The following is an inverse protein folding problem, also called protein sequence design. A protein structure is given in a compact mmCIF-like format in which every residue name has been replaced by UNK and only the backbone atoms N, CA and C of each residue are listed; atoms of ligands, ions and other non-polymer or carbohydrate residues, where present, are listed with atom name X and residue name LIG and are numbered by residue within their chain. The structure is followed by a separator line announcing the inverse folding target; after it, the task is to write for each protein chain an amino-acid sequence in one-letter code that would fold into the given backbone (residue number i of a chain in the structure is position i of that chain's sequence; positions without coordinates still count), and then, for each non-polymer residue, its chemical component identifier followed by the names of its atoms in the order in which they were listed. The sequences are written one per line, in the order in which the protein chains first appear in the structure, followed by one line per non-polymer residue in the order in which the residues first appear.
data_IF_366666922664
#
_entry.id   IF_366666922664
#
_cell.length_a   1.000
_cell.length_b   1.000
_cell.length_c   1.000
_cell.angle_alpha   90.00
_cell.angle_beta   90.00
_cell.angle_gamma   90.00
#
_symmetry.space_group_name_H-M   'P 1'
#
loop_
_entity.id
_entity.type
_entity.pdbx_description
1 polymer ?
#
# COMPACT_ATOMS: atom_id res chain seq x y z
N UNK A 1 -8.35 -11.72 12.99
CA UNK A 1 -8.27 -12.50 14.01
C UNK A 1 -8.40 -10.99 15.41
N UNK A 2 -7.60 -10.04 14.88
CA UNK A 2 -7.84 -9.15 15.86
C UNK A 2 -9.39 -8.04 15.91
N UNK A 3 -9.88 -7.84 14.55
CA UNK A 3 -10.85 -7.45 14.21
C UNK A 3 -12.23 -8.74 14.57
N UNK A 4 -12.17 -10.15 14.59
CA UNK A 4 -12.81 -10.36 14.95
C UNK A 4 -13.36 -10.86 15.80
N UNK A 5 -12.04 -10.75 16.55
CA UNK A 5 -12.21 -11.10 18.50
C UNK A 5 -12.94 -9.89 18.89
N UNK A 6 -12.40 -8.73 18.39
CA UNK A 6 -13.06 -7.54 19.04
C UNK A 6 -14.70 -7.28 19.01
N UNK A 7 -15.25 -7.50 17.75
CA UNK A 7 -16.46 -7.40 17.32
C UNK A 7 -16.96 -8.72 18.24
N UNK A 8 -16.40 -9.52 18.26
CA UNK A 8 -17.38 -10.80 19.45
C UNK A 8 -17.51 -10.27 20.99
N UNK A 9 -16.39 -9.28 21.27
CA UNK A 9 -16.04 -8.76 22.49
C UNK A 9 -17.09 -7.91 23.13
N UNK A 10 -17.10 -6.82 21.53
CA UNK A 10 -18.10 -5.89 21.30
C UNK A 10 -19.79 -6.32 21.59
N UNK A 11 -19.78 -7.45 20.87
CA UNK A 11 -21.19 -8.37 21.36
C UNK A 11 -21.80 -8.64 22.78
N UNK A 12 -20.38 -9.07 23.33
CA UNK A 12 -20.75 -9.55 24.68
C UNK A 12 -20.66 -8.57 25.41
N UNK A 13 -20.32 -7.37 25.25
CA UNK A 13 -20.06 -6.40 26.42
C UNK A 13 -21.32 -5.64 25.92
N UNK A 14 -21.92 -5.47 24.87
CA UNK A 14 -23.64 -4.97 24.56
C UNK A 14 -24.26 -5.46 24.57
N UNK A 15 -24.20 -6.78 25.03
CA UNK A 15 -25.25 -7.87 26.05
C UNK A 15 -25.39 -7.24 27.34
N UNK A 16 -24.79 -7.24 28.44
CA UNK A 16 -24.47 -7.10 29.63
C UNK A 16 -24.77 -5.55 29.92
N UNK A 17 -24.26 -4.38 29.46
CA UNK A 17 -24.81 -3.26 29.13
C UNK A 17 -25.70 -2.78 28.79
N UNK A 18 -26.75 -3.52 27.69
CA UNK A 18 -27.56 -2.97 26.99
C UNK A 18 -27.90 -1.57 26.49
N UNK A 19 -26.40 -1.27 25.90
CA UNK A 19 -25.68 -0.09 25.22
C UNK A 19 -25.84 1.23 26.15
N UNK A 20 -25.71 0.79 27.31
CA UNK A 20 -25.56 2.23 28.25
C UNK A 20 -24.60 3.16 27.68
N UNK A 21 -24.33 4.22 27.82
CA UNK A 21 -23.07 4.79 28.34
C UNK A 21 -22.14 4.65 28.72
N UNK A 22 -22.42 3.58 29.20
CA UNK A 22 -21.00 2.66 29.54
C UNK A 22 -20.50 1.85 28.51
N UNK A 23 -21.28 1.06 27.62
CA UNK A 23 -21.30 0.74 26.53
C UNK A 23 -20.31 1.56 25.33
N UNK A 24 -20.46 2.58 24.98
CA UNK A 24 -19.71 3.31 24.45
C UNK A 24 -18.72 3.95 24.73
N UNK A 25 -18.34 4.36 26.00
CA UNK A 25 -16.85 4.49 26.59
C UNK A 25 -16.00 3.29 26.01
N UNK A 26 -16.32 1.81 26.57
CA UNK A 26 -15.78 0.57 26.02
C UNK A 26 -15.66 0.47 24.49
N UNK A 27 -16.23 0.91 23.98
CA UNK A 27 -16.34 0.94 22.33
C UNK A 27 -15.31 1.57 21.88
N UNK A 28 -15.38 3.05 22.44
CA UNK A 28 -14.13 3.87 22.15
C UNK A 28 -12.79 3.31 22.23
N UNK A 29 -12.83 3.30 23.43
CA UNK A 29 -11.29 2.96 23.65
C UNK A 29 -10.95 1.69 22.71
N UNK A 30 -11.77 0.58 23.14
CA UNK A 30 -11.16 -0.81 22.05
C UNK A 30 -11.05 -0.25 20.86
N UNK A 31 -12.31 0.15 19.69
CA UNK A 31 -12.20 0.85 18.57
C UNK A 31 -10.97 1.49 18.44
N UNK A 32 -10.87 2.76 18.92
CA UNK A 32 -9.27 3.44 19.41
C UNK A 32 -8.07 2.93 19.32
N UNK A 33 -8.07 1.39 19.65
CA UNK A 33 -7.00 0.91 20.05
C UNK A 33 -6.88 0.43 18.79
N UNK A 34 -8.04 -0.31 17.79
CA UNK A 34 -7.84 -1.13 16.97
C UNK A 34 -7.36 -0.03 15.84
N UNK A 35 -8.09 1.12 15.66
CA UNK A 35 -7.50 2.14 14.78
C UNK A 35 -5.55 2.30 14.60
N UNK A 36 -5.61 2.75 15.99
CA UNK A 36 -3.96 2.22 15.88
C UNK A 36 -3.17 1.42 15.88
N UNK A 37 -3.66 -0.10 15.89
CA UNK A 37 -2.84 -1.06 15.56
C UNK A 37 -2.97 -1.26 14.34
N UNK A 38 -4.05 -1.14 13.54
CA UNK A 38 -4.42 -0.95 12.22
C UNK A 38 -3.33 0.16 11.55
N UNK A 39 -3.18 1.27 11.76
CA UNK A 39 -1.95 1.99 11.71
C UNK A 39 -0.64 1.90 11.69
N UNK A 40 -0.45 1.06 12.70
CA UNK A 40 0.71 0.93 12.71
C UNK A 40 1.30 -0.27 11.98
N UNK A 41 0.44 -1.50 11.95
CA UNK A 41 0.41 -2.36 11.15
C UNK A 41 0.62 -2.02 9.26
N UNK A 42 -0.03 -1.19 9.38
CA UNK A 42 0.07 -0.25 7.60
C UNK A 42 0.90 0.12 6.98
N UNK A 43 1.83 0.30 8.26
CA UNK A 43 3.30 1.62 8.38
C UNK A 43 3.90 0.66 8.35
N UNK A 44 4.48 -0.60 8.97
CA UNK A 44 5.18 -2.04 9.02
C UNK A 44 5.17 -2.19 7.59
N UNK A 45 3.99 -3.14 7.17
CA UNK A 45 3.72 -3.66 6.18
C UNK A 45 4.22 -2.59 4.68
N UNK A 46 3.82 -1.78 4.63
CA UNK A 46 4.90 -0.50 3.54
C UNK A 46 6.50 -0.19 3.96
N UNK A 47 6.80 -0.22 4.68
CA UNK A 47 8.13 -0.46 4.81
C UNK A 47 9.18 -1.31 4.71
N UNK A 48 8.26 -2.66 4.95
CA UNK A 48 9.04 -4.38 4.81
C UNK A 48 8.84 -3.98 3.08
N UNK A 49 7.63 -3.65 2.24
CA UNK A 49 7.62 -3.17 1.37
C UNK A 49 8.56 -3.10 0.18
N UNK A 50 8.89 -1.39 1.09
CA UNK A 50 9.47 -0.88 0.21
C UNK A 50 11.64 -1.71 0.61
N UNK A 51 11.77 -1.98 1.29
CA UNK A 51 12.96 -2.94 1.48
C UNK A 51 12.94 -3.85 0.79
N UNK A 52 11.88 -4.79 0.67
CA UNK A 52 11.74 -5.92 -0.59
C UNK A 52 12.05 -5.34 -1.91
N UNK A 53 11.73 -3.93 -2.30
CA UNK A 53 11.85 -3.70 -3.44
C UNK A 53 12.92 -3.23 -3.76
N UNK A 54 13.93 -2.81 -2.85
CA UNK A 54 15.31 -2.47 -2.24
C UNK A 54 16.26 -3.39 -2.52
N UNK A 55 15.62 -4.80 -2.29
CA UNK A 55 16.70 -5.99 -2.10
C UNK A 55 16.35 -6.67 -3.83
N UNK A 56 15.37 -6.30 -4.64
CA UNK A 56 15.39 -6.72 -5.74
C UNK A 56 15.75 -5.91 -6.88
N UNK A 57 15.83 -4.37 -6.39
CA UNK A 57 16.85 -3.86 -7.17
C UNK A 57 18.64 -4.26 -7.27
N UNK A 58 18.71 -4.50 -5.71
CA UNK A 58 19.75 -4.98 -5.75
C UNK A 58 20.22 -6.39 -6.83
N UNK A 59 19.79 -6.92 -6.33
CA UNK A 59 19.72 -8.48 -7.62
C UNK A 59 19.60 -8.03 -8.63
N UNK A 60 18.85 -7.29 -9.85
CA UNK A 60 18.98 -6.63 -10.49
C UNK A 60 20.56 -6.17 -10.82
N UNK A 61 20.63 -5.40 -10.57
CA UNK A 61 22.73 -4.69 -10.41
C UNK A 61 23.47 -5.96 -10.32
N UNK A 62 23.29 -7.26 -9.71
CA UNK A 62 24.37 -8.01 -9.70
C UNK A 62 23.99 -8.56 -11.11
N UNK A 63 22.96 -8.87 -11.25
CA UNK A 63 22.81 -9.65 -12.90
C UNK A 63 23.10 -9.17 -13.89
N UNK A 64 23.34 -7.63 -13.79
CA UNK A 64 23.52 -6.59 -14.88
C UNK A 64 25.01 -6.98 -14.84
N UNK A 65 26.10 -6.55 -13.52
CA UNK A 65 27.19 -7.16 -13.72
C UNK A 65 27.60 -8.42 -14.05
N UNK A 66 27.02 -9.26 -13.94
CA UNK A 66 26.90 -11.18 -14.18
C UNK A 66 27.06 -10.98 -15.82
N UNK A 67 26.46 -10.08 -16.61
CA UNK A 67 25.79 -10.10 -17.74
C UNK A 67 27.37 -9.19 -19.05
N UNK A 68 27.98 -8.34 -18.08
CA UNK A 68 28.88 -7.80 -18.30
C UNK A 68 30.31 -8.08 -18.11
N UNK A 69 30.32 -8.94 -17.30
CA UNK A 69 31.25 -10.28 -17.68
C UNK A 69 31.46 -11.24 -18.03
N UNK A 70 30.27 -11.96 -18.71
CA UNK A 70 29.91 -12.99 -19.79
C UNK A 70 28.68 -13.11 -20.05
N UNK A 71 28.52 -12.61 -21.47
CA UNK A 71 27.20 -12.18 -22.19
C UNK A 71 26.21 -13.47 -22.41
N UNK A 72 27.05 -14.59 -22.16
CA UNK A 72 26.49 -16.05 -22.58
C UNK A 72 25.28 -16.58 -21.70
N UNK A 73 25.62 -15.95 -20.12
CA UNK A 73 24.73 -16.07 -18.96
C UNK A 73 22.90 -15.65 -18.97
N UNK A 74 23.12 -14.31 -19.93
CA UNK A 74 22.09 -13.68 -19.73
C UNK A 74 20.54 -14.52 -20.30
N UNK A 75 21.01 -15.36 -20.89
CA UNK A 75 20.22 -16.39 -21.57
C UNK A 75 19.52 -17.51 -20.17
N UNK A 76 20.16 -17.78 -19.16
CA UNK A 76 20.13 -18.43 -18.35
C UNK A 76 19.36 -17.33 -17.12
N UNK A 77 19.24 -16.27 -16.85
CA UNK A 77 18.34 -15.23 -16.43
C UNK A 77 16.79 -15.61 -16.48
N UNK A 78 16.30 -15.84 -15.19
CA UNK A 78 14.77 -15.74 -15.33
C UNK A 78 14.07 -14.64 -14.83
N UNK A 79 14.83 -13.71 -14.48
CA UNK A 79 14.56 -12.05 -14.19
C UNK A 79 15.29 -11.49 -14.80
N UNK A 80 14.90 -10.14 -15.34
CA UNK A 80 15.64 -9.58 -15.90
C UNK A 80 16.79 -8.86 -15.48
N UNK A 81 17.49 -8.33 -16.30
CA UNK A 81 19.26 -7.76 -15.69
C UNK A 81 19.28 -6.56 -15.34
N UNK A 82 17.81 -5.87 -15.97
CA UNK A 82 18.13 -4.17 -16.35
C UNK A 82 17.58 -3.45 -14.30
N UNK A 83 18.34 -2.37 -14.75
CA UNK A 83 17.37 -1.73 -13.23
C UNK A 83 16.23 -0.52 -13.92
N UNK A 84 15.19 -0.65 -14.81
CA UNK A 84 14.60 0.09 -15.44
C UNK A 84 12.92 -0.25 -14.53
N UNK A 85 12.51 0.61 -14.50
CA UNK A 85 11.07 0.57 -13.99
C UNK A 85 10.39 -0.50 -14.76
N UNK A 86 10.24 -0.45 -15.90
CA UNK A 86 9.83 -1.72 -16.94
C UNK A 86 10.22 -2.62 -16.48
N UNK A 87 11.79 -3.47 -15.95
CA UNK A 87 12.29 -4.19 -15.69
C UNK A 87 11.59 -4.86 -14.54
N UNK A 88 11.94 -3.94 -13.48
CA UNK A 88 11.33 -4.32 -11.66
C UNK A 88 9.94 -4.23 -12.06
N UNK A 89 8.88 -4.35 -12.82
CA UNK A 89 7.61 -4.77 -13.36
C UNK A 89 7.68 -5.99 -14.08
N UNK A 90 8.59 -6.31 -14.66
CA UNK A 90 8.51 -7.50 -15.27
C UNK A 90 8.92 -8.74 -14.38
N UNK A 91 10.22 -8.16 -13.77
CA UNK A 91 10.41 -9.29 -12.59
C UNK A 91 9.08 -9.35 -11.39
N UNK A 92 8.16 -8.61 -11.37
CA UNK A 92 7.24 -9.15 -10.22
C UNK A 92 6.14 -9.99 -10.88
N UNK A 93 5.91 -9.78 -12.24
CA UNK A 93 4.77 -10.14 -13.09
C UNK A 93 5.38 -10.50 -14.67
N UNK A 94 6.18 -11.75 -14.51
CA UNK A 94 6.51 -12.58 -15.53
C UNK A 94 5.59 -13.19 -16.04
N UNK A 95 4.02 -13.63 -15.76
CA UNK A 95 2.65 -13.98 -15.73
C UNK A 95 1.69 -13.75 -16.55
N UNK A 96 1.90 -11.91 -16.32
CA UNK A 96 0.45 -11.34 -15.90
C UNK A 96 0.37 -9.82 -17.03
N UNK A 97 1.50 -9.42 -17.52
CA UNK A 97 1.06 -8.13 -18.51
C UNK A 97 1.02 -6.69 -17.61
N UNK A 98 1.17 -5.33 -18.25
CA UNK A 98 1.57 -4.31 -17.66
C UNK A 98 0.19 -3.53 -17.10
N UNK A 99 -0.38 -3.97 -15.98
CA UNK A 99 -1.31 -3.51 -15.50
C UNK A 99 -0.77 -2.55 -14.23
N UNK A 100 0.26 -1.62 -14.11
CA UNK A 100 1.07 -0.91 -13.26
C UNK A 100 0.00 -0.11 -12.31
N UNK A 101 -1.13 -0.19 -12.61
CA UNK A 101 -2.27 0.51 -11.69
C UNK A 101 -3.16 -0.50 -11.32
N UNK A 102 -3.42 -1.99 -11.69
CA UNK A 102 -3.84 -2.44 -10.47
C UNK A 102 -3.62 -3.31 -9.23
N UNK A 103 -2.44 -3.48 -9.35
CA UNK A 103 -1.64 -4.36 -8.75
C UNK A 103 -1.07 -3.90 -7.55
N UNK A 104 -1.30 -2.27 -7.09
CA UNK A 104 -0.99 -1.71 -5.44
C UNK A 104 -2.59 -2.10 -5.66
N UNK A 105 -3.87 -2.29 -6.24
CA UNK A 105 -4.98 -1.85 -5.21
C UNK A 105 -5.48 -3.96 -4.98
N UNK A 106 -4.64 -4.97 -5.93
CA UNK A 106 -4.42 -6.32 -5.40
C UNK A 106 -3.34 -6.47 -4.06
N UNK A 107 -2.72 -5.70 -3.80
CA UNK A 107 -1.72 -6.00 -2.49
C UNK A 107 -2.53 -6.21 -1.78
N UNK A 108 -1.90 -6.80 -0.43
CA UNK A 108 -1.95 -7.08 1.23
C UNK A 108 -2.69 -5.65 1.94
N UNK A 109 -1.76 -4.67 1.12
CA UNK A 109 -1.56 -3.15 1.92
C UNK A 109 -2.99 -2.48 1.59
N UNK A 110 -3.53 -2.11 0.34
CA UNK A 110 -5.18 -2.03 0.04
C UNK A 110 -5.91 -3.07 0.80
N UNK A 111 -6.14 -4.04 1.28
CA UNK A 111 -6.78 -4.86 2.68
C UNK A 111 -6.81 -3.92 3.78
N UNK A 112 -5.84 -3.83 3.99
CA UNK A 112 -5.40 -3.95 5.44
C UNK A 112 -5.83 -1.89 5.61
N UNK A 113 -5.90 -1.37 4.73
CA UNK A 113 -6.21 -0.29 4.38
C UNK A 113 -7.94 0.25 4.18
N UNK A 114 -8.11 -0.61 3.77
CA UNK A 114 -9.97 -0.63 3.79
C UNK A 114 -10.37 -1.02 4.86
N UNK A 115 -9.97 -2.10 5.69
CA UNK A 115 -10.31 -2.63 7.15
C UNK A 115 -10.60 -1.05 7.93
N UNK A 116 -8.73 -0.68 8.33
CA UNK A 116 -8.19 0.36 8.78
C UNK A 116 -9.21 1.68 8.66
N UNK A 117 -10.01 1.99 7.66
CA UNK A 117 -10.88 3.17 7.13
C UNK A 117 -11.90 2.71 7.28
N UNK A 118 -12.50 1.88 7.02
CA UNK A 118 -13.89 1.08 8.37
C UNK A 118 -13.90 1.42 9.94
N UNK A 119 -13.05 0.70 9.78
CA UNK A 119 -12.90 0.68 11.42
C UNK A 119 -12.28 2.64 12.06
N UNK A 120 -11.98 3.14 11.24
CA UNK A 120 -11.78 5.05 11.33
C UNK A 120 -13.22 5.03 10.89
N UNK A 121 -13.93 5.19 10.23
CA UNK A 121 -15.11 5.41 10.27
C UNK A 121 -16.43 4.81 11.47
N UNK A 122 -15.75 4.17 11.90
CA UNK A 122 -16.93 3.64 12.81
C UNK A 122 -16.83 3.96 14.17
N UNK A 123 -15.54 4.38 14.09
CA UNK A 123 -14.90 5.30 15.32
C UNK A 123 -15.45 6.93 15.21
N UNK A 124 -15.32 7.33 14.22
CA UNK A 124 -15.81 8.61 14.27
C UNK A 124 -17.37 8.85 13.97
N UNK A 125 -18.15 7.47 13.63
CA UNK A 125 -19.74 7.42 13.96
C UNK A 125 -19.61 7.08 15.74
N UNK A 126 -19.10 6.53 16.46
CA UNK A 126 -19.15 6.46 17.38
C UNK A 126 -18.73 7.95 18.64
N UNK A 127 -17.98 8.21 18.38
CA UNK A 127 -17.34 9.61 18.64
C UNK A 127 -18.87 11.10 18.63
N UNK A 128 -19.44 10.71 17.32
CA UNK A 128 -20.67 11.59 17.09
C UNK A 128 -21.71 11.16 18.09
N UNK A 129 -21.90 10.11 18.27
CA UNK A 129 -22.90 8.92 19.37
C UNK A 129 -22.88 9.53 20.51
N UNK A 130 -21.34 9.62 21.07
CA UNK A 130 -21.09 10.17 22.72
C UNK A 130 -21.32 11.63 22.67
N UNK A 131 -21.04 12.42 21.57
CA UNK A 131 -21.49 13.85 21.34
C UNK A 131 -22.82 14.12 21.56
N UNK A 132 -23.88 12.93 21.75
CA UNK A 132 -25.35 13.16 21.55
C UNK A 132 -25.77 13.60 19.90
N UNK A 133 -24.89 13.65 18.79
CA UNK A 133 -25.34 14.04 17.56
C UNK A 133 -26.25 13.33 17.15
N UNK A 134 -27.36 14.00 16.23
CA UNK A 134 -28.47 12.76 15.89
C UNK A 134 -27.64 11.89 14.45
N UNK A 135 -28.75 11.13 14.53
CA UNK A 135 -28.29 9.47 13.80
C UNK A 135 -27.95 10.05 12.34
N UNK A 136 -28.46 11.11 11.53
CA UNK A 136 -27.87 11.10 9.98
C UNK A 136 -26.22 12.17 10.16
N UNK A 137 -26.30 12.48 11.22
CA UNK A 137 -24.82 13.51 11.54
C UNK A 137 -24.02 12.20 12.25
N UNK A 138 -23.86 11.63 12.23
CA UNK A 138 -23.00 10.20 12.94
C UNK A 138 -22.83 9.65 11.80
N UNK A 139 -23.55 9.08 10.80
CA UNK A 139 -23.41 8.89 9.62
C UNK A 139 -22.65 9.59 8.35
N UNK A 140 -22.72 10.54 8.42
CA UNK A 140 -22.35 11.50 7.62
C UNK A 140 -20.68 11.63 8.26
N UNK A 141 -19.99 11.62 9.52
CA UNK A 141 -19.07 11.61 10.17
C UNK A 141 -18.30 10.21 9.91
N UNK A 142 -19.34 9.31 10.28
CA UNK A 142 -18.71 7.82 9.27
C UNK A 142 -17.91 8.05 7.70
N UNK A 143 -19.23 8.25 7.31
CA UNK A 143 -18.22 8.18 5.71
C UNK A 143 -17.09 9.32 5.78
N UNK A 144 -17.31 10.57 6.26
CA UNK A 144 -16.13 11.88 6.50
C UNK A 144 -14.42 10.84 6.62
N UNK A 145 -14.61 10.47 7.90
CA UNK A 145 -13.45 9.72 8.30
C UNK A 145 -13.09 8.60 7.80
N UNK A 146 -13.81 7.30 7.19
CA UNK A 146 -13.62 6.45 6.54
C UNK A 146 -12.91 7.01 5.56
N UNK A 147 -13.66 7.73 4.37
CA UNK A 147 -13.06 8.16 3.34
C UNK A 147 -11.80 9.03 3.35
N UNK A 148 -11.41 10.09 4.44
CA UNK A 148 -10.42 10.88 4.61
C UNK A 148 -9.42 10.21 4.66
N UNK A 149 -9.23 9.32 5.96
CA UNK A 149 -8.18 8.15 6.11
C UNK A 149 -7.79 6.89 5.02
N UNK A 150 -9.14 6.75 4.34
CA UNK A 150 -8.49 5.96 3.08
C UNK A 150 -7.72 6.81 2.19
N UNK A 151 -8.33 7.88 1.96
CA UNK A 151 -7.31 9.09 0.81
C UNK A 151 -5.76 9.65 1.28
N UNK A 152 -6.24 9.65 2.46
CA UNK A 152 -4.47 10.13 2.96
C UNK A 152 -3.81 8.87 3.06
N UNK A 153 -3.96 7.74 3.57
CA UNK A 153 -3.13 6.70 3.72
C UNK A 153 -2.84 5.93 2.25
N UNK A 154 -3.74 6.05 0.90
CA UNK A 154 -3.24 5.87 -0.31
C UNK A 154 -2.84 7.09 -1.09
N UNK A 155 -2.85 8.16 -0.72
CA UNK A 155 -1.93 9.46 -1.22
C UNK A 155 -0.82 9.62 -0.84
N UNK A 156 -0.33 9.08 0.88
CA UNK A 156 1.01 8.92 1.56
C UNK A 156 1.68 7.61 0.86
N UNK A 157 1.03 6.11 0.72
CA UNK A 157 1.76 4.98 0.39
C UNK A 157 1.95 5.55 -1.53
N UNK A 158 1.43 6.21 -2.23
CA UNK A 158 1.56 6.28 -3.56
C UNK A 158 2.65 7.86 -3.40
N UNK A 159 2.84 8.41 -2.62
CA UNK A 159 4.02 9.63 -2.63
C UNK A 159 5.17 8.37 -2.12
N UNK A 160 5.20 7.78 -1.65
CA UNK A 160 6.54 7.52 -1.18
C UNK A 160 7.22 6.28 -1.72
N UNK A 161 6.03 5.32 -2.90
CA UNK A 161 6.88 4.31 -3.92
C UNK A 161 6.96 5.57 -4.97
N UNK A 162 6.00 6.63 -5.22
CA UNK A 162 6.90 8.00 -6.30
C UNK A 162 8.20 8.19 -5.83
N UNK A 163 8.45 8.33 -4.22
CA UNK A 163 9.55 9.05 -4.39
C UNK A 163 10.84 7.92 -4.12
N UNK A 164 10.40 6.72 -4.10
CA UNK A 164 11.81 5.73 -3.92
C UNK A 164 11.98 5.49 -5.46
N UNK A 165 11.11 5.33 -6.35
CA UNK A 165 11.07 5.51 -7.89
C UNK A 165 12.21 6.40 -8.53
N UNK A 166 11.57 7.82 -7.89
CA UNK A 166 12.81 8.29 -8.21
C UNK A 166 14.30 8.43 -7.99
N UNK A 167 14.81 8.04 -7.28
CA UNK A 167 15.58 8.03 -6.35
C UNK A 167 16.66 6.29 -6.81
N UNK A 168 15.76 5.51 -7.63
CA UNK A 168 16.61 3.97 -7.70
C UNK A 168 17.23 3.72 -9.24
N UNK A 169 16.76 4.90 -10.12
CA UNK A 169 17.40 4.24 -11.46
C UNK A 169 19.02 5.09 -11.66
N UNK A 170 19.90 4.53 -11.37
CA UNK A 170 21.35 4.47 -11.82
C UNK A 170 21.54 3.34 -13.17
N UNK A 171 21.21 2.19 -13.20
CA UNK A 171 21.41 1.31 -14.58
C UNK A 171 19.92 1.41 -15.83
N UNK A 172 19.86 2.65 -16.50
CA UNK A 172 18.72 2.77 -17.05
C UNK A 172 18.87 1.11 -18.40
N UNK A 173 17.68 1.10 -18.75
CA UNK A 173 17.99 -0.20 -20.39
C UNK A 173 17.88 1.10 -21.31
N UNK A 174 19.06 0.00 -22.05
CA UNK A 174 19.34 0.70 -23.00
C UNK A 174 18.07 0.58 -24.25
N UNK A 175 17.50 1.85 -24.15
CA UNK A 175 16.36 2.14 -25.19
C UNK A 175 15.83 3.93 -24.62
N UNK A 176 16.28 4.83 -23.97
CA UNK A 176 15.55 6.00 -23.59
C UNK A 176 16.56 7.00 -24.34
N UNK A 177 17.95 6.53 -24.91
CA UNK A 177 18.62 7.44 -25.10
C UNK A 177 18.87 7.57 -26.70
N UNK A 178 18.68 6.75 -27.38
CA UNK A 178 19.37 7.19 -29.04
C UNK A 178 18.39 7.01 -30.18
N UNK A 179 17.77 7.95 -30.17
CA UNK A 179 17.15 8.54 -31.01
C UNK A 179 17.64 9.19 -31.95
N UNK A 180 18.28 8.25 -32.80
CA UNK A 180 19.58 8.52 -33.77
C UNK A 180 19.76 10.31 -33.96
N UNK A 181 20.58 10.94 -33.38
CA UNK A 181 21.60 11.41 -34.34
C UNK A 181 21.60 11.73 -36.07
N UNK A 182 20.33 12.93 -36.26
CA UNK A 182 20.53 12.59 -37.99
C UNK A 182 21.36 11.96 -39.15
N UNK A 183 20.93 10.99 -39.21
CA UNK A 183 21.57 10.52 -40.70
C UNK A 183 21.16 10.95 -41.42
N UNK A 184 21.17 12.51 -42.52
CA UNK A 184 21.07 13.01 -43.39
C UNK A 184 21.71 12.61 -44.58
N UNK A 185 21.36 12.16 -45.47
CA UNK A 185 21.75 11.71 -46.74
C UNK A 185 20.70 13.04 -47.83
N UNK A 186 21.80 13.54 -48.47
CA UNK A 186 21.64 14.18 -49.45
C UNK A 186 22.94 15.29 -50.23
N UNK A 187 23.56 14.46 -51.50
CA UNK A 187 23.98 14.80 -52.86
C UNK A 187 25.50 15.55 -52.05
#
# INVERSE_FOLDING_TARGET
MLVSSSIVGLALIGQVTRFDGRFIAFALVLLGMLVVIGTLTQMRVGTAAIEDLGHVIGMNRLRAGYVELDPAVERYFVTSAHDDDRSVWQTYNHLGGPRAILQPLASSGTFITFVTAGLMGAFGALVAVALNAPAPVAGVVAAVCGVAYFGISVTLGLRQVRRLARRSVLFPAAGAGTGSRSDQPAR
#
